data_IF_381105038122
#
_entry.id   IF_381105038122
#
_cell.length_a   1.000
_cell.length_b   1.000
_cell.length_c   1.000
_cell.angle_alpha   90.00
_cell.angle_beta   90.00
_cell.angle_gamma   90.00
#
_symmetry.space_group_name_H-M   'P 1'
#
loop_
_entity.id
_entity.type
_entity.pdbx_description
1 polymer ?
#
# COMPACT_ATOMS: atom_id res chain seq x y z
N UNK A 1 14.36 -22.52 6.03
CA UNK A 1 14.11 -21.93 5.06
C UNK A 1 12.20 -20.75 5.24
N UNK A 2 11.58 -20.73 5.81
CA UNK A 2 10.79 -20.23 6.07
C UNK A 2 11.04 -18.86 7.01
N UNK A 3 12.10 -18.62 7.52
CA UNK A 3 12.74 -17.89 8.39
C UNK A 3 13.76 -16.55 7.47
N UNK A 4 14.47 -17.36 6.43
CA UNK A 4 15.23 -16.34 5.52
C UNK A 4 13.94 -15.88 4.63
N UNK A 5 13.03 -16.44 4.41
CA UNK A 5 11.74 -15.24 3.66
C UNK A 5 11.05 -14.54 4.49
N UNK A 6 10.81 -14.68 5.93
CA UNK A 6 10.34 -13.57 7.02
C UNK A 6 12.16 -12.63 6.97
N UNK A 7 12.93 -12.70 7.48
CA UNK A 7 13.95 -11.64 7.27
C UNK A 7 14.14 -11.07 6.03
N UNK A 8 13.75 -11.28 5.11
CA UNK A 8 13.57 -10.45 3.64
C UNK A 8 12.99 -9.52 3.19
N UNK A 9 11.69 -9.75 4.31
CA UNK A 9 9.85 -9.01 4.59
C UNK A 9 10.19 -7.98 5.44
N UNK A 10 11.40 -8.16 6.39
CA UNK A 10 12.24 -7.43 7.50
C UNK A 10 12.62 -5.80 6.40
N UNK A 11 11.69 -4.60 6.64
CA UNK A 11 13.03 -3.63 6.29
C UNK A 11 13.41 -3.39 4.76
N UNK A 12 12.76 -2.52 4.19
CA UNK A 12 13.21 -1.40 3.44
C UNK A 12 14.04 -0.55 4.40
N UNK A 13 15.03 -0.95 5.27
CA UNK A 13 15.62 -0.23 6.38
C UNK A 13 16.34 1.22 6.23
N UNK A 14 16.94 1.32 4.54
CA UNK A 14 16.90 2.46 4.08
C UNK A 14 15.70 3.18 3.22
N UNK A 15 14.56 3.92 3.53
CA UNK A 15 13.94 4.75 2.29
C UNK A 15 14.85 5.68 1.51
N UNK A 16 16.27 6.27 2.59
CA UNK A 16 16.82 7.09 1.57
C UNK A 16 17.54 6.63 0.19
N UNK A 17 17.37 4.86 0.23
CA UNK A 17 18.08 4.82 -1.40
C UNK A 17 16.97 4.42 -2.53
N UNK A 18 15.36 4.86 -1.95
CA UNK A 18 14.25 4.84 -2.73
C UNK A 18 14.30 6.10 -3.29
N UNK A 19 13.55 5.96 -4.55
CA UNK A 19 13.23 6.93 -5.43
C UNK A 19 12.38 7.95 -4.27
N UNK A 20 12.49 9.28 -4.39
CA UNK A 20 12.39 10.21 -2.99
C UNK A 20 10.45 10.35 -3.60
N UNK A 21 9.98 10.26 -4.96
CA UNK A 21 8.54 10.25 -4.87
C UNK A 21 7.65 9.15 -4.02
N UNK A 22 8.37 8.20 -4.07
CA UNK A 22 8.15 7.01 -3.19
C UNK A 22 8.14 7.15 -2.05
N UNK A 23 9.16 8.29 -1.13
CA UNK A 23 9.21 8.45 -0.10
C UNK A 23 8.00 9.75 0.45
N UNK A 24 7.33 10.07 -0.27
CA UNK A 24 6.56 11.02 -0.35
C UNK A 24 4.90 10.16 -0.16
N UNK A 25 5.02 9.36 -1.20
CA UNK A 25 3.80 8.21 -1.21
C UNK A 25 3.78 7.27 0.26
N UNK A 26 4.75 7.37 0.81
CA UNK A 26 4.81 6.77 2.18
C UNK A 26 4.21 7.27 3.38
N UNK A 27 4.73 8.63 3.50
CA UNK A 27 4.40 9.91 4.11
C UNK A 27 2.76 9.96 4.18
N UNK A 28 2.67 10.03 2.97
CA UNK A 28 1.10 10.57 2.91
C UNK A 28 0.50 8.82 3.24
N UNK A 29 0.72 8.01 3.02
CA UNK A 29 -0.08 6.51 3.03
C UNK A 29 -0.21 7.01 4.78
N UNK A 30 0.96 7.03 5.92
CA UNK A 30 0.83 7.27 7.21
C UNK A 30 -0.05 8.03 7.56
N UNK A 31 -0.11 9.22 7.12
CA UNK A 31 -1.20 10.47 7.32
C UNK A 31 -2.25 10.08 7.00
N UNK A 32 -2.62 8.78 6.09
CA UNK A 32 -4.39 8.91 5.64
C UNK A 32 -4.63 7.47 6.19
N UNK A 33 -3.94 6.56 6.50
CA UNK A 33 -4.54 5.12 6.69
C UNK A 33 -3.74 4.75 8.26
N UNK A 34 -2.28 5.33 8.80
CA UNK A 34 -1.74 4.76 9.85
C UNK A 34 -0.67 3.58 9.39
N UNK A 35 -0.56 3.75 8.28
CA UNK A 35 0.62 2.64 7.89
C UNK A 35 1.08 2.99 6.70
N UNK A 36 2.28 2.88 6.38
CA UNK A 36 2.97 2.70 4.60
C UNK A 36 3.58 1.08 4.38
N UNK A 37 3.60 0.47 5.48
CA UNK A 37 3.78 -1.13 5.22
C UNK A 37 3.70 -1.71 3.78
N UNK A 38 2.32 -1.42 3.32
CA UNK A 38 2.35 -2.20 2.22
C UNK A 38 2.92 -1.33 0.95
N UNK A 39 3.42 0.14 0.61
CA UNK A 39 3.91 1.10 0.28
C UNK A 39 5.80 0.37 0.12
N UNK A 40 5.62 0.65 1.14
CA UNK A 40 7.06 -0.03 1.77
C UNK A 40 7.39 -1.57 1.18
N UNK A 41 6.95 -2.67 1.30
CA UNK A 41 7.14 -3.57 0.49
C UNK A 41 7.19 -3.73 -0.87
N UNK A 42 6.41 -2.71 -1.85
CA UNK A 42 6.84 -2.83 -2.93
C UNK A 42 7.80 -1.49 -3.45
N UNK A 43 8.85 -1.20 -2.65
CA UNK A 43 9.16 0.16 -3.01
C UNK A 43 10.54 -0.11 -3.78
N UNK A 44 11.27 -1.20 -3.92
CA UNK A 44 11.65 -1.91 -4.94
C UNK A 44 11.04 -2.39 -6.57
N UNK A 45 9.80 -1.67 -6.22
CA UNK A 45 9.24 -1.89 -7.77
C UNK A 45 7.96 -0.31 -7.75
N UNK A 46 9.51 1.08 -8.06
CA UNK A 46 8.62 1.86 -8.30
C UNK A 46 7.73 2.66 -9.26
N UNK A 47 7.49 1.47 -10.44
CA UNK A 47 6.64 1.69 -11.38
C UNK A 47 5.29 1.21 -10.67
N UNK A 48 5.56 0.25 -10.22
CA UNK A 48 4.29 -0.46 -9.46
C UNK A 48 3.52 0.69 -8.32
N UNK A 49 4.04 0.95 -7.13
CA UNK A 49 3.63 2.00 -6.67
C UNK A 49 3.01 2.89 -7.10
N UNK A 50 3.89 3.72 -8.08
CA UNK A 50 2.94 5.29 -8.73
C UNK A 50 1.76 4.39 -9.58
N UNK A 51 1.62 3.01 -10.23
CA UNK A 51 0.70 2.74 -11.12
C UNK A 51 -0.90 2.85 -10.08
N UNK A 52 0.00 1.84 -8.76
CA UNK A 52 -1.31 1.88 -7.76
C UNK A 52 -1.62 2.53 -7.26
N UNK A 53 -0.89 3.37 -6.86
CA UNK A 53 -1.50 5.14 -6.20
C UNK A 53 -2.45 5.77 -7.08
N UNK A 54 -1.83 5.75 -8.31
CA UNK A 54 -2.57 6.56 -9.37
C UNK A 54 -3.95 5.73 -9.28
N UNK A 55 -4.15 4.60 -10.00
CA UNK A 55 -5.65 3.81 -9.66
C UNK A 55 -5.95 3.47 -8.45
N UNK A 56 -5.44 3.82 -7.59
CA UNK A 56 -6.12 4.38 -6.18
C UNK A 56 -7.02 5.43 -6.32
N UNK A 57 -5.69 6.66 -6.24
CA UNK A 57 -6.31 8.24 -6.59
C UNK A 57 -7.42 8.27 -7.50
N UNK A 58 -7.71 7.40 -8.60
CA UNK A 58 -8.52 7.74 -9.85
C UNK A 58 -9.50 7.08 -9.42
N UNK A 59 -9.79 6.13 -8.36
CA UNK A 59 -10.80 5.22 -7.92
C UNK A 59 -11.65 5.68 -6.86
N UNK A 60 -11.04 6.64 -6.09
CA UNK A 60 -11.32 7.75 -4.89
C UNK A 60 -12.04 8.21 -5.34
N UNK A 61 -11.75 9.12 -6.72
CA UNK A 61 -12.27 10.59 -6.90
C UNK A 61 -13.20 10.08 -8.19
N UNK A 62 -13.01 9.01 -8.82
CA UNK A 62 -14.15 8.69 -10.19
C UNK A 62 -14.85 7.70 -10.17
N UNK A 63 -14.53 6.85 -9.18
CA UNK A 63 -15.71 5.46 -8.74
C UNK A 63 -16.81 6.17 -8.60
N UNK A 64 -17.70 5.19 -9.24
CA UNK A 64 -19.73 5.61 -9.17
C UNK A 64 -20.03 4.84 -7.38
N UNK A 65 -19.26 4.03 -6.96
CA UNK A 65 -19.68 4.15 -5.45
C UNK A 65 -19.55 5.32 -4.44
N UNK A 66 -19.74 5.91 -3.15
CA UNK A 66 -19.57 6.49 -2.45
C UNK A 66 -18.41 5.71 -1.45
N UNK A 67 -17.88 6.62 -0.91
CA UNK A 67 -15.79 5.90 -0.56
C UNK A 67 -17.04 5.48 0.66
N UNK A 68 -17.98 5.64 1.51
CA UNK A 68 -18.11 4.56 2.59
C UNK A 68 -18.60 2.98 2.21
N UNK A 69 -19.54 2.94 1.07
CA UNK A 69 -19.96 1.75 0.48
C UNK A 69 -18.41 1.10 -0.19
N UNK A 70 -17.63 1.83 -0.78
CA UNK A 70 -16.29 1.22 -1.52
C UNK A 70 -16.04 0.76 -0.33
N UNK A 71 -15.81 1.38 1.07
CA UNK A 71 -15.05 0.45 2.44
C UNK A 71 -15.67 -0.89 3.09
N UNK A 72 -16.83 -0.45 2.68
CA UNK A 72 -17.64 -2.00 3.27
C UNK A 72 -17.23 -2.69 1.90
N UNK A 73 -16.88 -2.87 1.17
CA UNK A 73 -16.89 -3.67 -0.02
C UNK A 73 -15.07 -4.76 0.44
N UNK A 74 -14.61 -3.32 0.59
CA UNK A 74 -12.65 -3.65 0.69
C UNK A 74 -13.14 -4.99 1.86
N UNK A 75 -13.48 -4.22 3.32
CA UNK A 75 -13.50 -4.95 4.19
C UNK A 75 -14.70 -6.62 4.31
N UNK A 76 -15.23 -6.52 3.29
CA UNK A 76 -15.59 -7.74 3.09
C UNK A 76 -14.80 -8.94 2.15
N UNK A 77 -14.55 -8.39 1.13
CA UNK A 77 -13.36 -9.13 0.24
C UNK A 77 -12.18 -9.29 1.16
N UNK A 78 -12.07 -8.37 2.02
CA UNK A 78 -10.74 -8.74 3.21
C UNK A 78 -10.71 -9.54 4.06
N UNK A 79 -12.48 -9.97 4.67
CA UNK A 79 -12.67 -10.70 5.58
C UNK A 79 -12.87 -12.52 4.55
N UNK A 80 -13.49 -11.83 3.48
CA UNK A 80 -13.84 -13.36 2.84
C UNK A 80 -12.47 -14.07 2.44
N UNK A 81 -11.08 -13.15 2.42
CA UNK A 81 -9.47 -13.69 2.35
C UNK A 81 -8.90 -13.82 2.69
N UNK A 82 -9.37 -13.85 4.33
CA UNK A 82 -8.99 -13.81 5.38
C UNK A 82 -7.45 -12.60 5.88
N UNK A 83 -7.54 -11.62 4.70
CA UNK A 83 -6.48 -10.64 4.25
C UNK A 83 -6.52 -9.90 6.35
N UNK A 84 -5.68 -9.99 7.07
CA UNK A 84 -5.34 -9.38 8.29
C UNK A 84 -4.55 -7.82 7.98
N UNK A 85 -4.04 -7.63 7.28
CA UNK A 85 -3.39 -6.31 6.60
C UNK A 85 -3.85 -5.44 7.39
#
# INVERSE_FOLDING_TARGET
>A
MAEKARQQRDTVDKMDEVDAEIQVICEQSERESGSSASTRVLAHHPALVKALRNFRGLLAKEGMLEAPLKELIRLKIARLNACRY
#
